data_IF_277258758530
#
_entry.id   IF_277258758530
#
_cell.length_a   1.000
_cell.length_b   1.000
_cell.length_c   1.000
_cell.angle_alpha   90.00
_cell.angle_beta   90.00
_cell.angle_gamma   90.00
#
_symmetry.space_group_name_H-M   'P 1'
#
loop_
_entity.id
_entity.type
_entity.pdbx_description
1 polymer ?
#
# COMPACT_ATOMS: atom_id res chain seq x y z
N UNK A 1 -7.04 13.30 -31.01
CA UNK A 1 -6.98 11.72 -31.41
C UNK A 1 -7.22 11.58 -30.19
N UNK A 2 -8.82 10.82 -29.97
CA UNK A 2 -9.17 9.98 -28.67
C UNK A 2 -8.53 8.87 -28.76
N UNK A 3 -7.74 7.98 -27.80
CA UNK A 3 -7.62 6.70 -27.34
C UNK A 3 -8.64 6.22 -27.00
N UNK A 4 -9.72 4.95 -27.36
CA UNK A 4 -10.51 4.35 -26.90
C UNK A 4 -9.30 3.31 -25.92
N UNK A 5 -9.91 2.68 -24.73
CA UNK A 5 -9.14 1.59 -24.42
C UNK A 5 -9.87 0.46 -24.80
N UNK A 6 -9.12 -0.42 -25.11
CA UNK A 6 -9.74 -1.82 -26.20
C UNK A 6 -10.00 -2.51 -24.96
N UNK A 7 -9.74 -2.59 -23.62
CA UNK A 7 -10.34 -3.41 -22.20
C UNK A 7 -9.37 -3.15 -21.35
N UNK A 8 -9.59 -4.19 -20.42
CA UNK A 8 -8.82 -3.84 -18.99
C UNK A 8 -8.57 -5.47 -18.45
N UNK A 9 -7.51 -5.99 -18.00
CA UNK A 9 -7.00 -7.30 -17.54
C UNK A 9 -6.69 -6.83 -16.23
N UNK A 10 -6.94 -8.49 -15.10
CA UNK A 10 -6.72 -8.15 -13.61
C UNK A 10 -6.48 -9.40 -13.47
N UNK A 11 -5.40 -9.45 -12.71
CA UNK A 11 -4.61 -10.73 -11.48
C UNK A 11 -5.40 -10.21 -10.34
N UNK A 12 -5.54 -11.25 -9.62
CA UNK A 12 -6.17 -11.72 -7.79
C UNK A 12 -4.86 -12.51 -7.26
N UNK A 13 -4.61 -11.70 -6.95
CA UNK A 13 -3.04 -12.14 -5.56
C UNK A 13 -3.89 -13.07 -4.71
N UNK A 14 -4.19 -14.17 -4.46
CA UNK A 14 -4.59 -15.06 -3.64
C UNK A 14 -3.69 -15.31 -2.78
N UNK A 15 -4.83 -15.13 -1.65
CA UNK A 15 -4.32 -15.57 -0.07
C UNK A 15 -4.04 -16.96 0.31
N UNK A 16 -3.84 -17.28 1.62
CA UNK A 16 -3.48 -18.37 2.07
C UNK A 16 -5.39 -18.58 2.25
N UNK A 17 -5.63 -20.25 2.13
CA UNK A 17 -6.71 -20.17 2.73
C UNK A 17 -6.87 -20.40 4.54
N UNK A 18 -8.05 -19.28 4.93
CA UNK A 18 -8.50 -18.87 5.81
C UNK A 18 -7.95 -18.17 6.14
N UNK A 19 -7.08 -16.85 5.45
CA UNK A 19 -6.68 -15.79 6.23
C UNK A 19 -7.61 -14.75 6.79
N UNK A 20 -8.82 -14.41 6.08
CA UNK A 20 -9.63 -13.67 6.47
C UNK A 20 -10.88 -14.03 7.63
N UNK A 21 -10.82 -15.67 7.73
CA UNK A 21 -11.54 -15.83 8.70
C UNK A 21 -11.12 -15.98 10.28
N UNK A 22 -9.55 -16.01 9.76
CA UNK A 22 -8.38 -15.96 10.97
C UNK A 22 -8.39 -14.59 11.35
N UNK A 23 -8.23 -13.25 10.65
CA UNK A 23 -7.94 -11.97 10.91
C UNK A 23 -9.04 -11.43 11.74
N UNK A 24 -10.24 -11.88 11.36
CA UNK A 24 -11.99 -11.87 12.00
C UNK A 24 -11.32 -12.47 13.18
N UNK A 25 -10.99 -13.69 13.41
CA UNK A 25 -11.57 -14.10 14.74
C UNK A 25 -10.42 -13.45 15.97
N UNK A 26 -9.48 -13.25 15.32
CA UNK A 26 -8.42 -12.31 16.20
C UNK A 26 -9.23 -11.10 16.41
N UNK A 27 -9.58 -10.80 15.61
CA UNK A 27 -10.37 -9.40 16.04
C UNK A 27 -11.50 -8.90 16.85
N UNK A 28 -12.44 -10.38 16.51
CA UNK A 28 -13.33 -10.65 18.02
C UNK A 28 -12.80 -10.85 19.43
N UNK A 29 -11.19 -11.18 19.34
CA UNK A 29 -10.72 -11.83 20.19
C UNK A 29 -10.13 -10.44 20.87
N UNK A 30 -10.32 -9.25 20.48
CA UNK A 30 -9.77 -7.64 20.88
C UNK A 30 -8.24 -7.97 19.87
N UNK A 31 -7.91 -8.72 19.67
CA UNK A 31 -6.40 -8.28 19.03
C UNK A 31 -5.83 -7.77 17.83
N UNK A 32 -4.95 -6.24 18.26
CA UNK A 32 -4.90 -5.47 16.96
C UNK A 32 -4.08 -6.17 16.11
N UNK A 33 -4.70 -6.61 14.39
CA UNK A 33 -3.60 -6.63 13.29
C UNK A 33 -3.16 -5.69 12.46
N UNK A 34 -1.53 -5.80 12.49
CA UNK A 34 -0.61 -4.57 11.89
C UNK A 34 -0.03 -5.67 10.46
N UNK A 35 -0.25 -5.14 9.64
CA UNK A 35 0.97 -5.73 8.20
C UNK A 35 1.89 -5.16 8.21
N UNK A 36 3.05 -5.56 8.24
CA UNK A 36 4.04 -4.69 7.41
C UNK A 36 4.71 -5.32 6.46
N UNK A 37 4.75 -4.87 5.35
CA UNK A 37 5.78 -5.33 4.09
C UNK A 37 5.91 -4.12 3.02
N UNK A 38 7.11 -4.54 2.52
CA UNK A 38 7.92 -4.02 1.84
C UNK A 38 7.44 -3.92 0.13
N UNK A 39 6.22 -4.40 0.18
CA UNK A 39 5.76 -4.43 -1.33
C UNK A 39 5.01 -2.71 -1.74
N UNK A 40 4.98 -2.32 -2.68
CA UNK A 40 4.18 -1.09 -2.93
C UNK A 40 2.75 -1.02 -1.79
N UNK A 41 2.51 0.27 -2.13
CA UNK A 41 0.85 0.45 -1.30
C UNK A 41 0.39 -0.06 -1.70
N UNK A 42 -0.16 -0.19 -3.23
CA UNK A 42 -1.29 -0.26 -3.65
C UNK A 42 -1.41 -1.52 -3.51
N UNK A 43 -0.37 -2.61 -4.23
CA UNK A 43 -0.12 -3.89 -3.45
C UNK A 43 -0.53 -3.98 -2.14
N UNK A 44 -0.11 -3.49 -0.96
CA UNK A 44 -0.26 -3.58 0.24
C UNK A 44 -2.15 -3.30 0.44
N UNK A 45 -2.35 -2.21 -0.35
CA UNK A 45 -3.99 -2.19 0.26
C UNK A 45 -4.61 -3.65 -0.54
N UNK A 46 -4.74 -3.44 -1.87
CA UNK A 46 -4.80 -4.66 -2.57
C UNK A 46 -4.97 -5.64 -1.22
N UNK A 47 -4.42 -6.08 -0.69
CA UNK A 47 -3.67 -7.49 0.10
C UNK A 47 -5.10 -7.64 1.51
N UNK A 48 -4.79 -6.26 1.80
CA UNK A 48 -5.48 -5.89 2.96
C UNK A 48 -7.02 -5.93 3.02
N UNK A 49 -7.37 -5.44 1.91
CA UNK A 49 -8.73 -5.74 1.45
C UNK A 49 -9.77 -6.94 0.65
N UNK A 50 -8.69 -8.08 0.55
CA UNK A 50 -8.10 -9.09 0.24
C UNK A 50 -8.69 -10.19 1.47
N UNK A 51 -7.53 -9.44 2.63
CA UNK A 51 -7.47 -10.19 3.59
C UNK A 51 -9.16 -10.27 4.79
N UNK A 52 -10.18 -9.06 4.35
CA UNK A 52 -10.46 -8.50 4.94
C UNK A 52 -9.95 -7.52 6.39
N UNK A 53 -8.81 -6.98 6.42
CA UNK A 53 -8.32 -6.46 7.40
C UNK A 53 -8.97 -5.06 7.27
N UNK A 54 -9.50 -4.35 6.22
CA UNK A 54 -9.89 -3.05 5.60
C UNK A 54 -11.10 -3.38 4.54
N UNK A 55 -12.27 -2.70 4.62
CA UNK A 55 -13.51 -2.93 4.01
C UNK A 55 -13.50 -1.18 3.46
N UNK A 56 -14.75 -1.32 2.46
CA UNK A 56 -15.06 0.23 2.05
C UNK A 56 -15.83 1.13 2.79
N UNK A 57 -16.09 0.47 3.83
CA UNK A 57 -16.86 1.24 5.17
C UNK A 57 -15.54 2.00 5.86
N UNK A 58 -14.43 1.35 6.03
CA UNK A 58 -13.24 2.11 6.45
C UNK A 58 -13.05 3.11 5.71
N UNK A 59 -12.07 4.49 6.40
CA UNK A 59 -11.43 5.58 5.93
C UNK A 59 -10.16 5.33 5.86
N UNK A 60 -9.67 4.81 4.97
CA UNK A 60 -8.21 4.97 4.72
C UNK A 60 -7.19 6.10 4.64
N UNK A 61 -6.30 6.04 5.73
CA UNK A 61 -5.64 7.15 6.34
C UNK A 61 -3.69 7.23 5.70
N UNK A 62 -3.79 8.11 4.34
CA UNK A 62 -2.39 7.79 3.98
C UNK A 62 -1.04 8.73 4.40
N UNK A 63 0.14 8.45 4.87
CA UNK A 63 1.12 9.28 5.34
C UNK A 63 1.75 8.99 4.57
N UNK A 64 2.48 9.71 3.50
CA UNK A 64 3.05 9.80 2.47
C UNK A 64 4.37 10.49 2.67
N UNK A 65 5.54 10.80 3.13
CA UNK A 65 6.95 12.07 2.93
C UNK A 65 6.98 11.86 1.29
N UNK A 66 6.98 12.61 0.71
CA UNK A 66 7.32 13.41 -0.63
C UNK A 66 9.40 14.19 0.13
N UNK A 67 9.71 13.70 -0.42
CA UNK A 67 11.19 14.41 -0.26
C UNK A 67 10.92 15.45 -1.52
N UNK A 68 10.80 16.39 -1.38
CA UNK A 68 11.22 17.47 -1.99
C UNK A 68 12.50 17.44 -2.03
N UNK A 69 13.55 17.50 -2.92
CA UNK A 69 15.05 17.39 -3.10
C UNK A 69 14.85 19.06 -2.81
N UNK A 70 15.24 19.93 -1.66
CA UNK A 70 15.63 21.27 -1.82
C UNK A 70 16.77 21.22 -3.16
N UNK A 71 16.04 21.25 -4.30
CA UNK A 71 16.25 22.58 -5.25
C UNK A 71 16.94 23.73 -4.49
N UNK A 72 18.57 24.15 -4.31
CA UNK A 72 19.28 24.93 -4.08
C UNK A 72 19.02 25.14 -2.46
N UNK A 73 20.11 25.03 -1.71
CA UNK A 73 20.91 25.73 -0.98
C UNK A 73 22.30 25.15 -1.18
N UNK A 74 23.36 25.57 -1.81
CA UNK A 74 24.75 25.53 -2.01
C UNK A 74 25.31 26.85 -2.87
N UNK A 75 25.74 27.76 -2.28
CA UNK A 75 26.86 28.57 -3.26
C UNK A 75 27.98 27.91 -2.86
N UNK A 76 28.23 26.96 -2.43
CA UNK A 76 29.23 25.69 -2.09
C UNK A 76 29.21 24.23 -2.66
N UNK A 77 29.19 24.31 -3.94
CA UNK A 77 29.06 23.01 -4.61
C UNK A 77 30.72 22.31 -3.91
N UNK A 78 30.27 20.95 -3.11
CA UNK A 78 31.49 20.23 -2.43
C UNK A 78 30.30 18.53 -3.03
N UNK A 79 30.31 18.24 -4.05
CA UNK A 79 30.02 16.72 -4.48
C UNK A 79 31.18 15.77 -3.73
N UNK A 80 31.19 15.26 -2.91
CA UNK A 80 31.47 14.22 -2.26
C UNK A 80 31.01 12.69 -2.89
N UNK A 81 31.13 12.27 -4.13
CA UNK A 81 30.92 10.73 -4.56
C UNK A 81 32.02 10.01 -4.61
N UNK A 82 31.42 8.97 -3.65
CA UNK A 82 32.43 7.73 -3.70
C UNK A 82 31.34 6.74 -4.57
#
# INVERSE_FOLDING_TARGET
MLYSSLGVTGIEDRLQEGVPETIECLREAGIHVWVLTGDKQETAVNVAHAAHLITDEHKLIYINASSKVTKDLSPYGLLFHD
#
